data_IF_823039488077
#
_entry.id   IF_823039488077
#
_cell.length_a   1.000
_cell.length_b   1.000
_cell.length_c   1.000
_cell.angle_alpha   90.00
_cell.angle_beta   90.00
_cell.angle_gamma   90.00
#
_symmetry.space_group_name_H-M   'P 1'
#
loop_
_entity.id
_entity.type
_entity.pdbx_description
1 polymer ?
#
# COMPACT_ATOMS: atom_id res chain seq x y z
N UNK A 1 -12.84 -21.00 -12.35
CA UNK A 1 -11.95 -20.79 -11.22
C UNK A 1 -12.47 -20.67 -10.00
N UNK A 2 -12.17 -21.11 -8.88
CA UNK A 2 -12.60 -20.65 -7.48
C UNK A 2 -12.23 -19.12 -7.29
N UNK A 3 -13.81 -18.38 -6.72
CA UNK A 3 -13.60 -16.91 -6.57
C UNK A 3 -12.47 -16.28 -5.35
N UNK A 4 -12.09 -17.28 -4.80
CA UNK A 4 -10.58 -16.95 -3.23
C UNK A 4 -10.13 -17.78 -4.45
N UNK A 5 -8.37 -17.22 -4.20
CA UNK A 5 -7.75 -17.91 -4.74
C UNK A 5 -6.32 -16.95 -4.00
N UNK A 6 -5.25 -18.07 -3.70
CA UNK A 6 -4.10 -17.37 -3.09
C UNK A 6 -3.28 -16.26 -3.93
N UNK A 7 -2.27 -15.20 -3.59
CA UNK A 7 -1.53 -14.75 -4.34
C UNK A 7 -0.29 -15.24 -4.03
N UNK A 8 0.55 -14.65 -4.66
CA UNK A 8 2.09 -14.82 -4.38
C UNK A 8 2.63 -13.13 -4.85
N UNK A 9 3.13 -12.86 -3.72
CA UNK A 9 3.37 -11.91 -3.74
C UNK A 9 4.99 -12.25 -3.65
N UNK A 10 5.92 -12.28 -4.09
CA UNK A 10 7.41 -12.86 -3.86
C UNK A 10 7.17 -14.06 -3.01
N UNK A 11 7.76 -13.90 -2.31
CA UNK A 11 8.04 -15.74 -1.44
C UNK A 11 7.03 -15.73 -0.59
N UNK A 12 5.56 -14.77 -0.53
CA UNK A 12 4.66 -14.66 0.16
C UNK A 12 3.66 -15.35 -0.36
N UNK A 13 3.07 -16.47 -0.16
CA UNK A 13 1.53 -16.86 -0.82
C UNK A 13 0.21 -16.68 0.31
N UNK A 14 -0.20 -15.78 0.29
CA UNK A 14 -1.97 -15.17 0.61
C UNK A 14 -2.70 -16.92 0.58
N UNK A 15 -3.61 -16.52 1.68
CA UNK A 15 -4.48 -17.70 1.70
C UNK A 15 -5.41 -17.40 1.06
N UNK A 16 -6.02 -16.44 0.65
CA UNK A 16 -6.37 -15.94 -0.87
C UNK A 16 -6.19 -14.35 -0.91
N UNK A 17 -7.30 -14.05 -1.86
CA UNK A 17 -7.29 -12.17 -2.31
C UNK A 17 -7.58 -11.44 -1.99
N UNK A 18 -8.49 -11.48 -0.54
CA UNK A 18 -9.13 -10.86 -0.37
C UNK A 18 -8.28 -10.17 0.88
N UNK A 19 -8.09 -8.69 0.82
CA UNK A 19 -7.58 -7.94 1.89
C UNK A 19 -7.98 -6.57 2.47
N UNK A 20 -6.97 -6.70 3.86
CA UNK A 20 -7.57 -5.86 4.53
C UNK A 20 -6.95 -4.66 4.35
N UNK A 21 -7.56 -3.18 4.13
CA UNK A 21 -6.94 -1.96 3.36
C UNK A 21 -6.48 -1.26 4.71
N UNK A 22 -5.36 -0.56 4.92
CA UNK A 22 -4.97 0.34 5.86
C UNK A 22 -5.85 1.14 6.33
N UNK A 23 -5.86 1.76 7.01
CA UNK A 23 -7.30 2.94 7.52
C UNK A 23 -6.50 3.09 9.24
N UNK A 24 -5.86 4.42 8.75
CA UNK A 24 -5.54 5.36 10.03
C UNK A 24 -6.42 5.52 11.35
N UNK A 25 -6.25 5.43 12.40
CA UNK A 25 -7.07 5.16 13.61
C UNK A 25 -8.37 4.17 13.43
N UNK A 26 -8.16 2.97 12.86
CA UNK A 26 -9.18 2.29 12.44
C UNK A 26 -8.33 0.64 12.79
N UNK A 27 -7.70 0.62 11.88
CA UNK A 27 -6.95 -1.05 11.53
C UNK A 27 -5.77 -1.29 12.76
N UNK A 28 -6.20 -1.02 13.64
CA UNK A 28 -5.15 -0.96 15.22
C UNK A 28 -5.32 -2.53 15.01
N UNK A 29 -4.37 -3.19 16.16
CA UNK A 29 -3.57 -4.91 15.91
C UNK A 29 -5.23 -5.84 16.65
N UNK A 30 -5.70 -5.23 17.49
CA UNK A 30 -7.47 -5.18 18.01
C UNK A 30 -8.46 -5.91 16.43
N UNK A 31 -8.31 -5.01 15.48
CA UNK A 31 -9.03 -4.65 14.49
C UNK A 31 -8.43 -5.67 13.66
N UNK A 32 -7.42 -5.85 13.38
CA UNK A 32 -6.86 -7.16 12.44
C UNK A 32 -7.07 -8.35 13.03
N UNK A 33 -6.56 -8.32 14.21
CA UNK A 33 -6.90 -9.62 14.23
C UNK A 33 -8.82 -10.47 14.24
N UNK A 34 -9.11 -9.32 14.78
CA UNK A 34 -10.82 -9.74 14.47
C UNK A 34 -10.71 -9.96 12.88
N UNK A 35 -10.28 -8.87 12.03
CA UNK A 35 -10.01 -9.78 10.68
C UNK A 35 -9.74 -11.00 10.23
N UNK A 36 -8.60 -11.48 10.73
CA UNK A 36 -7.79 -12.14 10.68
C UNK A 36 -8.63 -13.18 11.01
N UNK A 37 -9.86 -13.86 11.72
CA UNK A 37 -11.00 -14.74 11.94
C UNK A 37 -11.83 -14.62 11.13
N UNK A 38 -12.26 -13.80 10.33
CA UNK A 38 -13.30 -13.62 9.01
C UNK A 38 -12.29 -14.07 8.06
N UNK A 39 -10.99 -14.46 8.24
CA UNK A 39 -10.29 -15.07 6.68
C UNK A 39 -9.61 -14.91 5.42
N UNK A 40 -9.47 -12.87 6.08
CA UNK A 40 -8.88 -12.39 5.12
C UNK A 40 -7.41 -12.77 5.02
N UNK A 41 -6.55 -12.50 3.63
CA UNK A 41 -5.77 -13.20 3.28
C UNK A 41 -4.58 -12.44 3.60
N UNK A 42 -4.35 -10.86 3.71
CA UNK A 42 -3.60 -10.28 4.00
C UNK A 42 -3.73 -9.26 4.56
N UNK A 43 -3.25 -8.75 5.58
CA UNK A 43 -3.82 -7.30 6.56
C UNK A 43 -2.70 -6.09 6.19
N UNK A 44 -3.11 -4.52 6.57
CA UNK A 44 -1.93 -3.62 7.02
C UNK A 44 -2.28 -2.76 8.06
N UNK A 45 -1.61 -2.51 8.78
CA UNK A 45 -1.21 -1.79 9.45
C UNK A 45 -2.15 -0.18 8.93
N UNK A 46 -2.04 0.49 9.97
CA UNK A 46 -2.21 1.89 10.06
C UNK A 46 -0.93 2.97 9.35
N UNK A 47 -1.42 3.91 8.63
CA UNK A 47 -0.16 4.33 7.75
C UNK A 47 1.04 5.04 9.21
N UNK A 48 2.58 4.60 8.60
CA UNK A 48 3.34 5.37 9.85
C UNK A 48 4.38 6.10 8.95
N UNK A 49 4.74 7.48 9.45
CA UNK A 49 5.38 8.36 9.13
C UNK A 49 6.70 7.67 8.85
N UNK A 50 7.79 7.96 7.90
CA UNK A 50 9.32 7.46 7.98
C UNK A 50 10.06 8.66 8.95
N UNK A 51 9.60 9.70 8.82
CA UNK A 51 10.15 10.67 10.30
C UNK A 51 9.31 10.47 11.59
N UNK A 52 8.70 9.60 11.84
CA UNK A 52 7.70 9.31 13.07
C UNK A 52 9.01 8.03 13.44
N UNK A 53 8.94 6.82 12.22
CA UNK A 53 10.45 6.03 12.56
C UNK A 53 11.32 6.36 12.95
N UNK A 54 12.14 7.01 12.46
CA UNK A 54 13.75 7.80 12.37
C UNK A 54 13.55 8.13 13.93
N UNK A 55 12.60 9.11 14.35
CA UNK A 55 12.62 10.26 15.47
C UNK A 55 11.93 9.53 16.70
N UNK A 56 12.16 8.10 16.26
CA UNK A 56 11.09 7.12 17.49
C UNK A 56 10.29 7.73 18.36
N UNK A 57 9.23 8.02 17.90
CA UNK A 57 8.25 8.28 18.15
C UNK A 57 6.98 7.50 18.74
N UNK A 58 6.76 7.81 20.01
CA UNK A 58 6.08 6.54 20.88
C UNK A 58 4.62 5.83 20.83
N UNK A 59 4.02 6.54 19.40
CA UNK A 59 2.98 5.90 18.54
C UNK A 59 3.53 5.32 17.65
N UNK A 60 5.05 4.87 16.90
CA UNK A 60 4.88 4.35 16.27
C UNK A 60 4.95 3.02 16.67
N UNK A 61 5.58 2.59 18.16
CA UNK A 61 4.94 0.93 18.62
C UNK A 61 3.73 0.73 18.82
N UNK A 62 3.47 1.38 18.81
CA UNK A 62 1.77 1.16 18.81
C UNK A 62 1.24 0.83 17.62
N UNK A 63 1.54 1.19 16.45
CA UNK A 63 1.46 1.10 14.96
C UNK A 63 1.53 0.24 14.50
N UNK A 64 2.89 -0.32 14.72
CA UNK A 64 3.70 -1.33 13.93
C UNK A 64 4.21 -2.22 15.18
N UNK A 65 3.12 -2.51 15.46
CA UNK A 65 2.72 -4.15 17.01
C UNK A 65 2.45 -5.16 15.90
N UNK A 66 2.87 -6.10 15.90
CA UNK A 66 2.38 -7.17 14.88
C UNK A 66 2.42 -8.36 16.08
N UNK A 67 1.34 -9.03 15.69
CA UNK A 67 0.80 -10.25 16.25
C UNK A 67 1.34 -11.67 15.59
N UNK A 68 1.40 -12.85 16.21
CA UNK A 68 2.17 -14.31 15.59
C UNK A 68 1.04 -14.42 14.38
N UNK A 69 -0.06 -14.11 14.81
CA UNK A 69 -1.83 -14.91 14.68
C UNK A 69 -2.41 -13.73 13.50
N UNK A 70 -1.80 -12.81 13.60
CA UNK A 70 -1.92 -11.87 12.44
C UNK A 70 -1.50 -11.87 10.96
N UNK A 71 -0.96 -12.83 10.90
CA UNK A 71 0.41 -13.15 9.89
C UNK A 71 -0.28 -13.44 8.56
N UNK A 72 0.08 -13.70 7.35
CA UNK A 72 0.76 -12.05 7.06
C UNK A 72 0.64 -10.84 6.97
N UNK A 73 1.06 -9.92 7.05
CA UNK A 73 0.51 -8.34 7.79
C UNK A 73 2.12 -7.46 6.90
N UNK A 74 1.46 -6.81 6.35
CA UNK A 74 1.72 -5.36 5.98
C UNK A 74 2.35 -4.12 6.97
N UNK A 75 3.19 -3.38 6.91
CA UNK A 75 2.90 -2.13 7.58
C UNK A 75 3.05 -0.76 6.68
N UNK A 76 2.44 0.02 6.69
CA UNK A 76 2.16 0.95 5.14
C UNK A 76 3.15 2.41 5.86
N UNK A 77 4.08 2.46 5.01
CA UNK A 77 4.97 3.54 5.24
C UNK A 77 4.66 4.94 4.35
N UNK A 78 4.74 5.91 4.65
CA UNK A 78 4.64 7.10 4.09
C UNK A 78 5.75 8.53 4.12
N UNK A 79 6.34 8.65 3.07
CA UNK A 79 6.99 9.87 3.47
C UNK A 79 7.28 10.09 1.86
N UNK A 80 7.87 10.90 1.74
CA UNK A 80 8.69 11.82 0.81
C UNK A 80 10.17 12.28 -0.02
N UNK A 81 11.07 11.64 1.14
CA UNK A 81 12.30 12.15 1.08
C UNK A 81 13.20 10.53 0.83
N UNK A 82 13.54 10.40 -0.29
CA UNK A 82 14.19 8.72 -0.69
C UNK A 82 15.10 7.96 0.51
N UNK A 83 16.03 9.09 0.88
CA UNK A 83 16.89 8.44 2.38
C UNK A 83 16.22 8.20 3.50
N UNK A 84 14.96 9.32 4.10
CA UNK A 84 14.51 9.23 4.76
C UNK A 84 13.51 7.69 4.96
N UNK A 85 12.80 7.76 3.63
CA UNK A 85 12.19 6.46 3.65
C UNK A 85 13.13 5.01 3.62
N UNK A 86 14.17 5.55 3.01
CA UNK A 86 15.10 4.27 2.98
C UNK A 86 15.38 3.49 4.18
N UNK A 87 15.70 4.55 5.20
CA UNK A 87 16.27 4.22 6.61
C UNK A 87 15.38 3.54 7.30
N UNK A 88 13.95 4.54 7.11
CA UNK A 88 13.17 4.32 8.05
C UNK A 88 12.23 2.67 7.41
N UNK A 89 12.13 2.25 6.35
CA UNK A 89 12.08 0.60 5.54
C UNK A 89 12.86 -0.55 6.75
N UNK A 90 14.46 -0.26 6.88
CA UNK A 90 15.76 -0.86 7.61
C UNK A 90 15.10 -1.15 8.79
N UNK A 91 14.71 0.24 9.78
CA UNK A 91 14.36 0.31 10.79
C UNK A 91 13.12 -0.65 11.32
N UNK A 92 11.88 -0.85 10.06
CA UNK A 92 10.74 -1.49 10.09
C UNK A 92 10.90 -3.17 9.95
N UNK A 93 11.99 -3.49 8.81
CA UNK A 93 12.12 -4.43 8.60
C UNK A 93 13.04 -5.46 9.96
N UNK A 94 13.85 -4.55 10.41
CA UNK A 94 14.49 -5.01 11.58
C UNK A 94 13.85 -5.07 12.92
N UNK A 95 13.15 -3.89 12.97
CA UNK A 95 13.00 -3.79 14.72
C UNK A 95 11.18 -4.64 14.94
N UNK A 96 10.65 -4.48 13.44
CA UNK A 96 9.16 -4.66 13.93
C UNK A 96 9.02 -6.17 13.26
N UNK A 97 9.57 -6.47 12.27
CA UNK A 97 9.79 -7.60 11.14
C UNK A 97 8.58 -8.49 10.60
N UNK A 98 7.99 -7.00 9.91
CA UNK A 98 6.67 -7.35 9.41
C UNK A 98 6.82 -8.40 7.94
N UNK A 99 5.86 -8.82 7.18
CA UNK A 99 6.14 -9.95 6.24
C UNK A 99 6.33 -8.77 4.90
N UNK A 100 5.54 -7.19 4.94
CA UNK A 100 5.62 -6.86 3.93
C UNK A 100 5.56 -5.22 4.23
N UNK A 101 6.64 -4.44 3.15
CA UNK A 101 6.55 -2.68 3.50
C UNK A 101 5.17 -2.23 2.39
N UNK A 102 4.56 -1.68 2.58
CA UNK A 102 3.42 -1.06 1.72
C UNK A 102 3.87 0.47 1.68
N UNK A 103 3.86 0.66 0.79
CA UNK A 103 4.35 2.32 0.20
C UNK A 103 2.76 3.19 0.33
N UNK A 104 2.40 4.38 0.78
CA UNK A 104 1.37 5.00 0.70
C UNK A 104 1.97 6.10 -0.03
N UNK A 105 1.26 5.54 -1.51
CA UNK A 105 1.33 6.75 -2.41
C UNK A 105 0.06 7.18 -2.69
N UNK A 106 -1.03 7.15 -2.01
CA UNK A 106 -2.22 7.65 -2.23
C UNK A 106 -3.19 8.51 -1.43
N UNK A 107 -2.64 8.47 -0.11
CA UNK A 107 -3.35 9.34 0.79
C UNK A 107 -3.44 10.71 0.14
N UNK A 108 -5.10 11.18 0.43
CA UNK A 108 -5.26 13.11 0.23
C UNK A 108 -5.22 13.95 1.79
N UNK A 109 -4.94 13.26 2.14
CA UNK A 109 -4.85 13.98 3.81
C UNK A 109 -4.34 15.48 3.38
N UNK A 110 -4.58 16.42 3.75
CA UNK A 110 -3.67 17.70 3.40
C UNK A 110 -2.62 17.90 4.22
N UNK A 111 -2.26 17.29 5.32
CA UNK A 111 -1.28 16.88 6.18
C UNK A 111 0.11 16.42 5.47
N UNK A 112 -0.51 15.92 4.90
CA UNK A 112 0.05 14.17 3.93
C UNK A 112 0.80 15.34 3.02
N UNK A 113 -0.78 15.75 1.79
CA UNK A 113 0.03 16.26 0.52
C UNK A 113 1.04 17.09 0.88
N UNK A 114 0.75 18.31 2.50
CA UNK A 114 2.01 19.36 2.20
C UNK A 114 3.56 18.79 2.37
N UNK A 115 3.15 17.93 3.04
CA UNK A 115 5.18 17.66 3.17
C UNK A 115 5.60 16.63 1.63
N UNK A 116 4.93 16.77 0.88
CA UNK A 116 4.95 16.11 -0.48
C UNK A 116 5.01 14.68 -0.49
N UNK A 117 4.22 14.11 0.60
CA UNK A 117 3.86 12.33 0.39
C UNK A 117 2.78 11.99 0.09
N UNK A 118 2.10 10.87 0.53
CA UNK A 118 1.03 10.07 -0.17
C UNK A 118 0.70 10.32 -1.64
N UNK A 119 -0.69 10.87 -1.72
CA UNK A 119 -0.81 10.98 -3.48
C UNK A 119 -0.19 12.48 -4.82
N UNK A 120 0.96 13.09 -3.74
CA UNK A 120 1.72 14.16 -3.86
C UNK A 120 2.87 13.55 -4.67
N UNK A 121 3.22 11.88 -4.18
CA UNK A 121 4.36 11.05 -4.92
C UNK A 121 3.76 10.93 -6.35
N UNK A 122 2.73 10.79 -6.64
CA UNK A 122 1.77 10.10 -8.42
C UNK A 122 1.89 11.91 -8.81
N UNK A 123 2.61 12.71 -8.78
CA UNK A 123 2.94 13.68 -9.63
C UNK A 123 4.18 13.68 -10.56
N UNK A 124 5.27 12.52 -9.74
CA UNK A 124 6.12 12.55 -10.76
C UNK A 124 6.52 10.85 -10.37
N UNK A 125 6.32 10.22 -12.07
CA UNK A 125 6.36 8.53 -11.59
C UNK A 125 8.35 8.40 -11.12
N UNK A 126 9.07 9.17 -11.99
CA UNK A 126 10.80 9.49 -11.80
C UNK A 126 11.09 9.55 -9.82
N UNK A 127 9.96 10.16 -9.45
CA UNK A 127 10.49 10.19 -7.62
C UNK A 127 9.84 9.49 -7.00
N UNK A 128 8.57 8.52 -7.59
CA UNK A 128 8.02 7.51 -7.14
C UNK A 128 8.90 6.62 -7.64
N UNK A 129 9.51 6.36 -9.07
CA UNK A 129 10.64 5.48 -8.92
C UNK A 129 11.81 5.33 -7.54
N UNK A 130 12.68 6.50 -7.57
CA UNK A 130 13.59 6.59 -6.99
C UNK A 130 13.69 6.19 -5.43
N UNK A 131 12.26 6.47 -5.02
CA UNK A 131 11.81 6.04 -3.63
C UNK A 131 11.61 4.57 -3.53
N UNK A 132 11.33 4.19 -4.26
CA UNK A 132 11.16 2.74 -4.34
C UNK A 132 11.77 1.81 -4.62
N UNK A 133 12.70 2.00 -5.51
CA UNK A 133 13.96 1.59 -5.93
C UNK A 133 14.82 1.27 -4.44
N UNK A 134 14.72 2.60 -3.94
CA UNK A 134 16.20 2.29 -3.01
C UNK A 134 15.68 1.57 -1.68
N UNK A 135 14.19 1.65 -1.32
CA UNK A 135 13.65 0.73 -0.21
C UNK A 135 14.30 -0.58 -1.00
N UNK A 136 13.45 -1.22 -1.74
CA UNK A 136 13.60 -2.19 -2.56
C UNK A 136 14.74 -3.24 -2.34
N UNK A 137 15.89 -1.88 -2.73
CA UNK A 137 17.51 -2.55 -2.73
C UNK A 137 18.07 -2.69 -1.34
N UNK A 138 17.61 -2.40 0.01
CA UNK A 138 17.93 -2.09 1.37
C UNK A 138 17.16 -3.36 2.54
N UNK A 139 16.16 -3.63 1.85
CA UNK A 139 15.28 -4.64 2.55
C UNK A 139 15.06 -5.92 2.20
N UNK A 140 15.00 -7.41 2.64
CA UNK A 140 15.43 -8.17 2.00
C UNK A 140 13.86 -9.15 1.90
N UNK A 141 12.15 -7.93 2.72
CA UNK A 141 10.83 -8.75 2.56
C UNK A 141 10.81 -7.81 1.03
N UNK A 142 9.66 -8.31 0.71
CA UNK A 142 8.27 -7.58 -0.35
C UNK A 142 8.15 -6.28 -0.17
N UNK A 143 8.51 -5.83 -1.22
CA UNK A 143 7.19 -3.97 -0.84
C UNK A 143 6.94 -3.83 -1.68
N UNK A 144 5.82 -3.46 -1.66
CA UNK A 144 4.39 -3.61 -2.28
C UNK A 144 4.22 -1.74 -2.39
N UNK A 145 2.58 -1.06 -3.17
CA UNK A 145 2.88 0.28 -3.27
C UNK A 145 1.03 0.08 -3.33
N UNK A 146 0.37 1.33 -2.43
CA UNK A 146 -0.94 1.48 -2.68
C UNK A 146 -1.02 3.15 -3.24
N UNK A 147 -2.29 2.93 -4.56
CA UNK A 147 -1.86 4.12 -5.15
C UNK A 147 -3.32 4.87 -4.92
N UNK A 148 -3.39 5.90 -5.81
CA UNK A 148 -4.49 6.47 -6.56
C UNK A 148 -4.96 6.58 -8.42
N UNK A 149 -5.67 7.00 -8.70
CA UNK A 149 -4.85 7.51 -10.04
C UNK A 149 -4.22 8.48 -10.38
N UNK A 150 -4.22 9.74 -9.90
CA UNK A 150 -3.44 11.31 -9.82
C UNK A 150 -3.98 11.47 -9.02
N UNK A 151 -3.45 12.95 -8.63
CA UNK A 151 -3.53 13.81 -7.80
C UNK A 151 -5.19 14.63 -7.97
N UNK A 152 -5.71 14.81 -9.02
CA UNK A 152 -6.94 15.29 -9.50
C UNK A 152 -7.43 14.53 -10.93
N UNK A 153 -8.19 15.21 -11.73
CA UNK A 153 -8.69 14.29 -12.83
C UNK A 153 -8.18 15.10 -13.99
N UNK A 154 -7.32 16.36 -14.20
CA UNK A 154 -6.47 16.78 -15.28
C UNK A 154 -4.86 16.36 -15.23
N UNK A 155 -4.78 15.27 -13.85
CA UNK A 155 -3.62 14.50 -14.01
C UNK A 155 -3.86 13.13 -13.69
N UNK A 156 -4.20 12.05 -14.30
CA UNK A 156 -4.61 10.63 -14.32
C UNK A 156 -3.38 10.18 -14.90
N UNK A 157 -2.10 9.74 -13.91
CA UNK A 157 -0.67 8.83 -14.62
C UNK A 157 -0.48 7.60 -13.42
N UNK A 158 -1.67 6.88 -13.74
CA UNK A 158 -1.72 5.56 -13.33
C UNK A 158 -0.58 4.79 -13.79
N UNK A 159 -0.74 4.91 -14.95
CA UNK A 159 -0.11 3.47 -15.95
C UNK A 159 1.16 3.94 -15.27
N UNK A 160 1.69 5.29 -15.74
CA UNK A 160 3.51 5.64 -15.96
C UNK A 160 3.66 5.26 -14.28
N UNK A 161 2.88 5.58 -13.62
CA UNK A 161 3.25 5.21 -12.03
C UNK A 161 3.61 3.64 -11.47
N UNK A 162 2.47 3.00 -12.09
CA UNK A 162 2.28 1.72 -12.19
C UNK A 162 3.86 0.75 -12.75
N UNK A 163 4.04 1.46 -13.50
CA UNK A 163 5.38 0.93 -14.65
C UNK A 163 6.62 0.89 -13.58
N UNK A 164 6.39 2.29 -13.13
CA UNK A 164 7.73 2.71 -12.72
C UNK A 164 8.03 2.21 -11.36
N UNK A 165 6.70 1.52 -10.54
CA UNK A 165 6.97 0.77 -9.24
C UNK A 165 7.15 -0.70 -9.55
N UNK A 166 6.67 -1.26 -10.72
CA UNK A 166 7.32 -2.21 -11.26
C UNK A 166 8.86 -2.68 -11.59
N UNK A 167 9.20 -1.43 -12.02
CA UNK A 167 10.58 -1.16 -12.46
C UNK A 167 11.41 -1.32 -11.52
N UNK A 168 11.12 -0.56 -10.45
CA UNK A 168 11.79 -0.10 -9.20
C UNK A 168 11.69 -1.35 -8.44
N UNK A 169 10.94 -2.36 -8.83
CA UNK A 169 10.95 -3.84 -8.05
C UNK A 169 10.04 -4.33 -7.04
N UNK A 170 8.75 -3.53 -7.44
CA UNK A 170 7.90 -3.82 -6.55
C UNK A 170 6.63 -5.11 -6.61
N UNK A 171 6.31 -5.69 -5.54
CA UNK A 171 6.34 -7.28 -6.02
C UNK A 171 4.82 -7.15 -5.96
N UNK A 172 4.05 -6.11 -5.66
CA UNK A 172 2.21 -5.52 -6.16
C UNK A 172 1.85 -4.25 -5.79
N UNK A 173 1.01 -3.97 -6.80
CA UNK A 173 0.33 -2.39 -6.18
C UNK A 173 -1.42 -2.78 -6.21
N UNK A 174 -1.69 -1.95 -5.63
CA UNK A 174 -2.62 -1.46 -4.71
C UNK A 174 -3.64 -0.47 -5.55
N UNK A 175 -4.59 -0.23 -6.42
CA UNK A 175 -5.23 0.66 -6.50
C UNK A 175 -6.48 1.04 -5.89
N UNK A 176 -6.87 2.14 -5.45
CA UNK A 176 -8.01 2.81 -5.38
C UNK A 176 -7.98 3.66 -6.69
N UNK A 177 -9.26 3.22 -7.66
CA UNK A 177 -9.14 4.21 -8.65
C UNK A 177 -10.18 5.19 -8.47
N UNK A 178 -9.72 6.08 -7.74
CA UNK A 178 -9.94 7.41 -7.83
C UNK A 178 -8.89 8.45 -8.00
N UNK A 179 -9.40 9.90 -8.36
CA UNK A 179 -8.17 9.93 -8.16
C UNK A 179 -8.18 11.11 -6.24
N UNK A 180 -7.12 11.84 -5.97
CA UNK A 180 -6.85 12.20 -4.39
C UNK A 180 -7.98 13.34 -3.82
N UNK A 181 -7.83 14.67 -4.86
CA UNK A 181 -8.81 15.51 -5.12
C UNK A 181 -10.73 14.98 -4.62
N UNK A 182 -10.62 13.92 -5.64
CA UNK A 182 -12.39 13.27 -5.50
C UNK A 182 -12.30 12.61 -3.40
N UNK A 183 -11.27 12.55 -2.86
CA UNK A 183 -11.62 11.57 -1.65
C UNK A 183 -12.27 10.53 -1.91
N UNK A 184 -13.43 10.14 -0.75
CA UNK A 184 -14.57 9.57 -1.04
C UNK A 184 -15.68 9.48 -1.97
N UNK A 185 -15.79 10.86 -2.51
CA UNK A 185 -16.65 11.72 -3.49
C UNK A 185 -16.53 10.59 -4.79
N UNK A 186 -17.38 10.77 -5.32
CA UNK A 186 -17.83 9.99 -6.84
C UNK A 186 -17.80 8.68 -7.00
N UNK A 187 -17.26 7.45 -7.79
CA UNK A 187 -18.04 6.52 -8.10
C UNK A 187 -16.08 6.13 -8.27
N UNK A 188 -15.98 4.83 -8.06
CA UNK A 188 -14.68 4.29 -8.40
C UNK A 188 -14.26 4.12 -9.67
N UNK A 189 -13.43 4.18 -10.41
CA UNK A 189 -13.44 4.05 -11.56
C UNK A 189 -12.56 2.50 -12.67
N UNK A 190 -13.09 1.42 -12.14
CA UNK A 190 -12.49 -0.06 -11.77
C UNK A 190 -11.98 -0.56 -13.14
N UNK A 191 -12.14 -0.04 -14.33
CA UNK A 191 -11.50 0.18 -15.77
C UNK A 191 -9.91 0.51 -15.65
N UNK A 192 -9.50 1.44 -14.88
CA UNK A 192 -7.97 1.59 -14.48
C UNK A 192 -7.51 0.19 -13.73
N UNK A 193 -7.92 -0.56 -12.73
CA UNK A 193 -7.71 -1.69 -12.59
C UNK A 193 -7.44 -3.13 -13.60
N UNK A 194 -8.25 -2.75 -14.27
CA UNK A 194 -8.12 -3.59 -15.66
C UNK A 194 -6.89 -3.18 -16.29
N UNK A 195 -7.07 -2.14 -16.96
CA UNK A 195 -5.51 -1.84 -17.41
C UNK A 195 -4.40 -1.39 -16.90
N UNK A 196 -4.21 -1.07 -15.95
CA UNK A 196 -3.03 -1.13 -14.94
C UNK A 196 -2.62 -3.09 -14.91
N UNK A 197 -3.74 -4.10 -14.76
CA UNK A 197 -3.35 -5.56 -14.29
C UNK A 197 -2.73 -5.53 -16.15
N UNK A 198 -3.24 -5.38 -17.22
CA UNK A 198 -2.50 -5.80 -18.67
C UNK A 198 -1.25 -5.69 -18.65
N UNK A 199 -0.64 -3.77 -17.93
CA UNK A 199 0.69 -3.58 -17.90
C UNK A 199 1.41 -4.23 -17.22
N UNK A 200 1.04 -4.70 -15.87
CA UNK A 200 1.63 -5.22 -15.25
C UNK A 200 2.31 -7.05 -15.18
N UNK A 201 3.15 -7.19 -15.03
CA UNK A 201 3.34 -8.52 -14.65
C UNK A 201 3.60 -9.01 -13.05
N UNK A 202 3.56 -8.55 -12.13
CA UNK A 202 3.20 -8.51 -10.70
C UNK A 202 1.27 -8.37 -10.64
N UNK A 203 1.05 -8.72 -9.26
CA UNK A 203 -0.05 -8.68 -8.84
C UNK A 203 -0.88 -7.16 -8.76
N UNK A 204 -1.84 -7.35 -9.35
CA UNK A 204 -2.66 -5.89 -9.18
C UNK A 204 -3.83 -6.37 -8.06
N UNK A 205 -4.11 -5.38 -7.02
CA UNK A 205 -5.24 -5.21 -6.38
C UNK A 205 -6.10 -4.05 -6.65
N UNK A 206 -7.29 -4.88 -6.32
CA UNK A 206 -8.58 -3.58 -7.07
C UNK A 206 -8.51 -3.26 -5.18
N UNK A 207 -9.10 -1.94 -5.05
CA UNK A 207 -10.05 -1.29 -4.04
C UNK A 207 -10.44 -0.18 -4.38
N UNK A 208 -11.40 0.03 -3.41
CA UNK A 208 -12.76 1.37 -3.14
C UNK A 208 -13.83 0.95 -3.68
N UNK A 209 -15.41 1.17 -3.31
CA UNK A 209 -16.38 0.60 -3.07
C UNK A 209 -16.97 -0.84 -3.60
N UNK A 210 -16.12 -1.54 -2.90
CA UNK A 210 -16.17 -2.95 -2.43
C UNK A 210 -17.19 -2.78 -1.12
N UNK A 211 -18.76 -3.35 -1.61
CA UNK A 211 -19.01 -2.96 -0.38
C UNK A 211 -20.07 -4.34 0.19
N UNK A 212 -19.97 -5.71 -0.50
CA UNK A 212 -20.26 -6.69 -0.96
C UNK A 212 -19.79 -7.77 -1.75
N UNK A 213 -20.37 -8.89 -1.60
CA UNK A 213 -18.92 -9.94 -2.57
C UNK A 213 -19.58 -10.30 -4.00
N UNK A 214 -20.71 -9.45 -4.46
CA UNK A 214 -21.08 -9.16 -5.72
C UNK A 214 -19.80 -8.12 -6.60
N UNK A 215 -19.73 -7.14 -5.59
CA UNK A 215 -18.86 -5.89 -5.89
C UNK A 215 -17.19 -6.55 -6.07
N UNK A 216 -16.96 -7.86 -5.20
CA UNK A 216 -15.69 -8.05 -5.80
C UNK A 216 -15.55 -9.07 -6.28
N UNK A 217 -16.55 -9.75 -6.85
CA UNK A 217 -16.30 -10.44 -7.94
C UNK A 217 -16.28 -9.79 -9.52
N UNK A 218 -16.80 -8.45 -9.63
CA UNK A 218 -16.65 -8.36 -11.07
C UNK A 218 -15.19 -7.43 -11.27
#
# INVERSE_FOLDING_TARGET
>A
MPLLKSVKIDNILTSNNVFLAPMAGITDISYRLIAKRFGVGLLFTEMVSSYAIIYRNRETDRICKIAKEERPVGIQLFGSKAGIMEEAAKILEEKYRPDIIDINAGCPVRKVLKSGAGAKLLESPEKLFDILKRIVNVIDIPVTVKMRLGINKGRINILENSLAAQEAGVKMVTLHPRTADEGFGGMSRWEYIAAVKERLSIPVCGNGDIKNSYDAVR
#
